data_IF_025927586313
#
_entry.id   IF_025927586313
#
_cell.length_a   1.000
_cell.length_b   1.000
_cell.length_c   1.000
_cell.angle_alpha   90.00
_cell.angle_beta   90.00
_cell.angle_gamma   90.00
#
_symmetry.space_group_name_H-M   'P 1'
#
loop_
_entity.id
_entity.type
_entity.pdbx_description
1 polymer ?
#
# COMPACT_ATOMS: atom_id res chain seq x y z
N UNK A 1 50.03 -42.96 -23.23
CA UNK A 1 50.17 -43.74 -22.86
C UNK A 1 51.55 -42.88 -22.09
N UNK A 2 51.00 -42.25 -20.76
CA UNK A 2 50.48 -43.15 -19.21
C UNK A 2 49.72 -41.91 -18.71
N UNK A 3 48.37 -42.44 -18.94
CA UNK A 3 48.05 -43.58 -17.93
C UNK A 3 48.44 -43.21 -16.64
N UNK A 4 48.22 -42.15 -15.82
CA UNK A 4 48.09 -41.97 -14.61
C UNK A 4 47.02 -41.34 -13.69
N UNK A 5 46.18 -42.55 -13.09
CA UNK A 5 45.83 -42.83 -11.73
C UNK A 5 44.79 -41.09 -11.78
N UNK A 6 43.61 -41.21 -12.04
CA UNK A 6 42.37 -42.04 -11.35
C UNK A 6 42.59 -42.74 -9.93
N UNK A 7 42.88 -41.88 -8.71
CA UNK A 7 42.47 -42.34 -7.45
C UNK A 7 42.87 -40.64 -7.01
N UNK A 8 42.01 -40.15 -6.70
CA UNK A 8 41.31 -39.93 -4.64
C UNK A 8 39.59 -39.27 -5.09
N UNK A 9 38.58 -40.36 -6.00
CA UNK A 9 37.37 -40.02 -5.20
C UNK A 9 37.20 -40.48 -3.76
N UNK A 10 37.19 -39.46 -3.05
CA UNK A 10 36.39 -39.85 -1.36
C UNK A 10 36.92 -38.61 -0.16
N UNK A 11 36.55 -37.67 -0.22
CA UNK A 11 36.02 -36.75 0.84
C UNK A 11 34.61 -36.57 0.80
N UNK A 12 33.69 -37.36 1.50
CA UNK A 12 32.20 -37.29 2.59
C UNK A 12 31.97 -36.01 2.17
N UNK A 13 31.09 -36.58 1.05
CA UNK A 13 29.66 -36.40 1.19
C UNK A 13 28.94 -36.16 2.65
N UNK A 14 29.09 -34.84 3.58
CA UNK A 14 28.46 -34.56 4.72
C UNK A 14 27.24 -34.00 4.50
N UNK A 15 25.99 -34.87 4.65
CA UNK A 15 24.93 -34.77 4.68
C UNK A 15 24.71 -33.53 6.06
N UNK A 16 24.47 -32.48 5.47
CA UNK A 16 23.96 -31.77 6.98
C UNK A 16 23.18 -30.34 6.29
N UNK A 17 21.86 -30.43 6.09
CA UNK A 17 20.80 -29.59 5.83
C UNK A 17 20.46 -28.73 6.56
N UNK A 18 21.26 -27.75 7.44
CA UNK A 18 20.96 -26.75 7.79
C UNK A 18 19.85 -25.82 6.95
N UNK A 19 18.81 -25.93 7.18
CA UNK A 19 17.79 -25.27 5.89
C UNK A 19 16.94 -24.87 7.12
N UNK A 20 17.34 -24.63 8.26
CA UNK A 20 16.10 -23.66 8.83
C UNK A 20 16.51 -21.95 8.02
N UNK A 21 15.65 -22.03 6.44
CA UNK A 21 15.83 -20.70 6.01
C UNK A 21 14.37 -20.46 6.29
N UNK A 22 14.27 -19.39 7.26
CA UNK A 22 13.40 -18.21 7.36
C UNK A 22 12.39 -18.91 6.61
N UNK A 23 10.83 -19.07 6.32
CA UNK A 23 9.90 -19.23 5.00
C UNK A 23 8.91 -18.33 5.40
N UNK A 24 9.74 -17.33 5.26
CA UNK A 24 8.78 -15.66 4.28
C UNK A 24 8.00 -15.94 3.03
N UNK A 25 7.15 -16.72 3.38
CA UNK A 25 6.04 -16.61 2.58
C UNK A 25 5.73 -15.09 1.74
N UNK A 26 5.64 -15.01 0.81
CA UNK A 26 5.78 -13.74 -0.16
C UNK A 26 3.71 -13.63 0.06
N UNK A 27 3.90 -12.55 1.11
CA UNK A 27 2.54 -12.21 1.93
C UNK A 27 2.03 -10.90 0.74
N UNK A 28 0.93 -11.79 -0.43
CA UNK A 28 0.57 -10.87 -1.38
C UNK A 28 -0.57 -9.85 -0.76
N UNK A 29 -0.38 -8.37 -0.78
CA UNK A 29 -1.26 -7.54 -0.25
C UNK A 29 -2.37 -7.63 -1.23
N UNK A 30 -3.82 -7.50 0.06
CA UNK A 30 -5.27 -6.88 -0.44
C UNK A 30 -5.36 -5.79 -1.14
N UNK A 31 -6.26 -5.47 -1.99
CA UNK A 31 -6.48 -4.20 -2.51
C UNK A 31 -6.73 -3.26 -1.57
N UNK A 32 -6.96 -3.37 -0.05
CA UNK A 32 -7.22 -2.29 0.96
C UNK A 32 -5.85 -2.25 1.36
N UNK A 33 -5.18 -3.08 1.87
CA UNK A 33 -3.33 -3.12 2.35
C UNK A 33 -2.87 -2.07 1.06
N UNK A 34 -2.87 -2.50 0.01
CA UNK A 34 -2.33 -1.72 -0.82
C UNK A 34 -2.62 -0.21 -0.98
N UNK A 35 -4.24 -0.06 -0.71
CA UNK A 35 -4.79 1.29 -0.73
C UNK A 35 -4.38 2.38 0.36
N UNK A 36 -4.29 1.20 1.47
CA UNK A 36 -3.47 1.89 2.67
C UNK A 36 -2.56 2.75 2.65
N UNK A 37 -1.28 1.83 1.72
CA UNK A 37 0.30 2.35 1.93
C UNK A 37 -0.21 3.46 0.70
N UNK A 38 -0.56 3.04 -0.26
CA UNK A 38 -0.53 4.61 -0.94
C UNK A 38 -1.50 5.94 -0.76
N UNK A 39 -2.08 5.96 0.47
CA UNK A 39 -2.99 6.92 1.52
C UNK A 39 -2.11 7.42 2.13
N UNK A 40 -1.16 6.50 2.72
CA UNK A 40 -0.03 6.83 3.73
C UNK A 40 0.69 7.82 3.22
N UNK A 41 1.34 7.19 2.00
CA UNK A 41 2.55 7.68 1.30
C UNK A 41 2.10 9.41 0.82
N UNK A 42 1.10 9.14 0.05
CA UNK A 42 0.95 10.48 -0.71
C UNK A 42 -0.63 11.27 -0.46
N UNK A 43 -1.31 10.65 0.43
CA UNK A 43 -2.54 11.82 0.93
C UNK A 43 -2.61 12.33 2.18
N UNK A 44 -1.72 11.20 3.20
CA UNK A 44 -2.22 12.13 4.47
C UNK A 44 -2.02 13.08 5.01
N UNK A 45 -0.84 13.79 4.27
CA UNK A 45 0.16 14.54 4.84
C UNK A 45 -1.17 15.80 4.55
N UNK A 46 -1.65 15.94 4.02
CA UNK A 46 -2.81 17.13 3.29
C UNK A 46 -4.32 16.48 3.81
N UNK A 47 -4.83 14.84 3.79
CA UNK A 47 -5.76 14.79 4.05
C UNK A 47 -5.97 14.42 5.46
N UNK A 48 -4.88 14.24 6.55
CA UNK A 48 -5.38 13.64 7.93
C UNK A 48 -4.57 12.26 7.76
N UNK A 49 -4.31 11.81 8.90
CA UNK A 49 -3.63 10.09 8.97
C UNK A 49 -5.13 9.19 8.96
N UNK A 50 -5.86 9.88 9.86
CA UNK A 50 -7.06 8.88 9.44
C UNK A 50 -8.31 9.75 8.23
N UNK A 51 -8.89 8.78 7.21
CA UNK A 51 -9.29 9.15 5.99
C UNK A 51 -10.98 10.47 6.52
N UNK A 52 -11.65 9.81 7.69
CA UNK A 52 -12.53 9.97 8.46
C UNK A 52 -12.21 11.34 9.13
N UNK A 53 -11.24 11.75 8.77
CA UNK A 53 -10.91 13.27 9.69
C UNK A 53 -10.36 14.31 8.77
N UNK A 54 -11.07 15.61 8.73
CA UNK A 54 -10.19 16.58 8.12
C UNK A 54 -8.49 16.89 8.16
N UNK A 55 -7.83 16.34 7.30
CA UNK A 55 -6.43 17.16 7.60
C UNK A 55 -6.05 18.61 7.64
N UNK A 56 -5.03 19.09 7.80
CA UNK A 56 -4.41 20.64 7.77
C UNK A 56 -4.98 21.23 6.44
N UNK A 57 -5.07 20.15 5.08
CA UNK A 57 -5.40 21.07 4.22
C UNK A 57 -5.96 20.56 3.16
N UNK A 58 -6.41 19.62 3.18
CA UNK A 58 -7.56 18.69 2.30
C UNK A 58 -8.71 18.07 3.78
N UNK A 59 -10.03 18.12 2.60
CA UNK A 59 -11.31 17.50 3.79
C UNK A 59 -11.13 16.02 4.16
N UNK A 60 -12.23 15.45 4.69
CA UNK A 60 -12.05 14.00 4.90
C UNK A 60 -12.46 13.21 3.45
N UNK A 61 -11.87 12.33 3.39
CA UNK A 61 -11.99 11.92 2.05
C UNK A 61 -12.06 9.84 2.29
N UNK A 62 -12.70 9.67 3.36
CA UNK A 62 -13.62 8.46 3.99
C UNK A 62 -14.57 8.19 2.41
N UNK A 63 -14.75 6.95 1.95
CA UNK A 63 -16.05 6.61 1.36
C UNK A 63 -15.89 7.22 -0.20
N UNK A 64 -14.84 8.34 -0.31
CA UNK A 64 -14.89 8.74 -2.04
C UNK A 64 -15.24 7.75 -2.69
N UNK A 65 -16.03 8.11 -3.67
CA UNK A 65 -16.25 7.28 -4.79
C UNK A 65 -14.80 6.41 -5.64
N UNK A 66 -15.01 5.61 -6.42
CA UNK A 66 -14.27 5.57 -7.57
C UNK A 66 -13.89 6.62 -8.52
N UNK A 67 -15.24 7.30 -9.03
CA UNK A 67 -15.16 7.74 -9.88
C UNK A 67 -14.47 9.28 -9.47
N UNK A 68 -14.85 9.98 -8.07
CA UNK A 68 -14.44 10.82 -7.81
C UNK A 68 -13.11 10.91 -7.65
N UNK A 69 -12.30 9.73 -7.03
CA UNK A 69 -11.13 9.67 -6.96
C UNK A 69 -10.39 9.63 -8.08
N UNK A 70 -10.69 9.27 -9.24
CA UNK A 70 -9.95 9.32 -10.41
C UNK A 70 -10.23 10.56 -10.96
N UNK A 71 -11.39 10.86 -10.82
CA UNK A 71 -11.70 13.02 -11.57
C UNK A 71 -10.33 13.22 -10.88
N UNK A 72 -10.84 13.57 -9.28
CA UNK A 72 -9.80 14.30 -8.44
C UNK A 72 -8.26 13.95 -8.34
N UNK A 73 -8.06 12.89 -8.14
CA UNK A 73 -6.18 12.43 -8.73
C UNK A 73 -6.01 11.96 -10.28
N UNK A 74 -6.19 11.83 -10.94
CA UNK A 74 -5.82 12.02 -12.22
C UNK A 74 -5.31 13.26 -12.90
N UNK A 75 -7.08 14.22 -12.55
CA UNK A 75 -7.60 15.25 -13.97
C UNK A 75 -7.51 16.50 -12.89
N UNK A 76 -7.16 16.69 -11.59
CA UNK A 76 -8.03 17.91 -10.46
C UNK A 76 -9.25 18.32 -10.93
N UNK A 77 -10.04 17.36 -11.44
CA UNK A 77 -11.47 17.69 -11.60
C UNK A 77 -12.45 17.15 -10.59
N UNK A 78 -13.87 17.67 -11.02
CA UNK A 78 -14.75 16.53 -10.27
C UNK A 78 -15.85 15.89 -11.27
N UNK A 79 -16.35 14.89 -10.81
CA UNK A 79 -17.98 14.33 -11.59
C UNK A 79 -18.64 15.29 -11.21
N UNK A 80 -19.51 15.13 -12.38
CA UNK A 80 -20.83 16.15 -12.48
C UNK A 80 -21.45 15.75 -11.62
N UNK A 81 -22.04 17.18 -11.27
CA UNK A 81 -22.81 17.43 -9.62
C UNK A 81 -22.05 16.86 -8.67
N UNK A 82 -21.21 16.83 -8.39
CA UNK A 82 -20.31 16.99 -7.23
C UNK A 82 -20.00 18.37 -6.66
N UNK A 83 -20.35 18.94 -5.30
CA UNK A 83 -19.60 19.34 -4.58
C UNK A 83 -18.59 19.52 -4.10
N UNK A 84 -17.88 20.40 -4.32
CA UNK A 84 -16.50 20.19 -3.40
C UNK A 84 -16.57 20.96 -1.95
N UNK A 85 -15.73 19.34 -0.88
CA UNK A 85 -15.80 20.27 0.02
C UNK A 85 -15.34 21.36 0.80
N UNK A 86 -14.42 21.90 0.22
CA UNK A 86 -13.05 23.09 0.31
C UNK A 86 -13.17 23.70 -1.05
N UNK A 87 -13.03 24.91 -1.57
CA UNK A 87 -12.79 25.60 -2.04
C UNK A 87 -11.29 26.08 -2.90
N UNK A 88 -10.51 25.28 -2.16
CA UNK A 88 -9.08 25.35 -2.23
C UNK A 88 -8.46 24.22 -3.55
N UNK A 89 -7.60 24.93 -4.13
CA UNK A 89 -7.16 24.63 -5.57
C UNK A 89 -5.80 23.85 -5.25
N UNK A 90 -5.41 23.59 -4.30
CA UNK A 90 -4.05 23.06 -4.02
C UNK A 90 -3.40 21.36 -4.63
N UNK A 91 -4.32 21.08 -4.55
CA UNK A 91 -4.27 19.35 -5.02
C UNK A 91 -3.79 19.14 -6.10
N UNK A 92 -2.49 18.89 -6.27
CA UNK A 92 -2.27 18.78 -7.68
C UNK A 92 -2.42 17.24 -8.49
N UNK A 93 -3.00 16.78 -9.66
CA UNK A 93 -3.01 15.51 -10.46
C UNK A 93 -1.56 15.12 -10.16
N UNK A 94 -1.93 13.62 -10.30
CA UNK A 94 -0.49 12.70 -10.07
C UNK A 94 -1.26 11.26 -11.13
N UNK A 95 -1.05 11.52 -12.10
CA UNK A 95 -1.57 10.61 -13.42
C UNK A 95 -0.94 9.57 -13.55
N UNK A 96 0.45 9.33 -12.80
CA UNK A 96 1.16 7.87 -12.30
C UNK A 96 0.31 6.83 -11.32
N UNK A 97 -0.65 7.14 -10.86
CA UNK A 97 -1.33 6.55 -9.95
C UNK A 97 -2.97 5.55 -10.62
N UNK A 98 -2.77 6.22 -12.14
CA UNK A 98 -3.57 5.54 -12.69
C UNK A 98 -4.00 4.14 -12.55
N UNK A 99 -2.83 3.24 -12.49
CA UNK A 99 -3.12 1.74 -12.06
C UNK A 99 -3.95 1.46 -10.82
N UNK A 100 -3.49 2.50 -10.22
CA UNK A 100 -3.64 2.36 -8.62
C UNK A 100 -5.00 2.97 -7.64
N UNK A 101 -5.88 3.25 -8.64
CA UNK A 101 -7.04 4.32 -8.27
C UNK A 101 -8.15 2.99 -7.51
N UNK A 102 -8.50 1.56 -8.10
CA UNK A 102 -8.94 0.56 -7.86
C UNK A 102 -8.66 0.21 -5.88
N UNK A 103 -7.08 0.44 -5.78
CA UNK A 103 -6.87 0.25 -4.46
C UNK A 103 -7.40 1.19 -3.42
N UNK A 104 -7.01 2.57 -3.87
CA UNK A 104 -7.55 3.45 -3.44
C UNK A 104 -8.68 3.56 -2.56
N UNK A 105 -9.29 3.01 -3.92
CA UNK A 105 -10.48 3.08 -3.58
C UNK A 105 -11.41 2.20 -3.05
N UNK A 106 -10.66 1.05 -2.27
CA UNK A 106 -11.28 -0.30 -1.81
C UNK A 106 -10.37 0.24 -0.17
N UNK A 107 -9.03 0.74 -0.27
CA UNK A 107 -9.31 1.66 1.33
C UNK A 107 -10.17 2.56 1.49
N UNK A 108 -10.34 3.62 0.48
CA UNK A 108 -11.37 4.76 1.89
C UNK A 108 -12.92 4.09 1.97
N UNK A 109 -13.31 3.30 0.65
CA UNK A 109 -14.54 2.41 1.04
C UNK A 109 -14.77 1.60 2.49
N UNK A 110 -13.73 1.02 2.17
CA UNK A 110 -13.63 0.32 3.63
C UNK A 110 -13.22 1.07 4.66
N UNK A 111 -12.36 2.46 4.60
CA UNK A 111 -12.67 3.55 5.69
C UNK A 111 -13.54 4.45 5.80
N UNK A 112 -14.95 3.95 5.48
CA UNK A 112 -15.80 4.51 5.55
C UNK A 112 -16.67 4.39 6.67
N UNK A 113 -16.95 4.98 7.99
CA UNK A 113 -17.51 4.49 9.01
C UNK A 113 -16.98 3.38 10.27
N UNK A 114 -16.88 4.11 11.53
CA UNK A 114 -16.62 3.38 12.89
C UNK A 114 -15.31 2.05 12.65
N UNK A 115 -14.39 2.51 13.01
CA UNK A 115 -13.49 1.57 13.85
C UNK A 115 -13.40 1.23 15.18
N UNK A 116 -14.11 0.94 16.60
CA UNK A 116 -13.47 0.81 17.59
C UNK A 116 -12.00 0.96 17.66
N UNK A 117 -11.81 1.87 18.23
CA UNK A 117 -10.14 1.79 19.05
C UNK A 117 -9.02 0.49 18.75
N UNK A 118 -8.76 0.24 17.36
CA UNK A 118 -7.21 -0.86 16.98
C UNK A 118 -7.04 -0.05 18.19
N UNK A 119 -6.47 -0.55 19.51
CA UNK A 119 -5.21 -0.71 20.43
C UNK A 119 -4.31 -1.07 19.09
N UNK A 120 -3.64 -0.19 18.59
CA UNK A 120 -2.30 -0.47 18.12
C UNK A 120 -1.60 -1.04 19.27
N UNK A 121 -0.96 -2.09 19.43
CA UNK A 121 -0.14 -2.39 20.11
C UNK A 121 0.61 -1.34 20.02
N UNK A 122 1.38 -0.72 20.92
CA UNK A 122 2.64 0.28 20.86
C UNK A 122 3.99 -0.69 21.21
N UNK A 123 4.42 -1.66 20.25
CA UNK A 123 5.57 -2.35 21.26
C UNK A 123 6.46 -1.00 20.69
N UNK A 124 6.48 -0.68 22.11
CA UNK A 124 7.76 -0.34 23.08
C UNK A 124 8.78 -0.78 23.16
N UNK A 125 10.27 -0.20 22.46
CA UNK A 125 11.42 -0.79 23.00
C UNK A 125 12.48 0.50 23.48
#
# INVERSE_FOLDING_TARGET
MQLRVVLLTAVMTMLGSISDGCRTSPRTLTPVQRGEVLYRTNCASCHGRDPNRPGALGPAIAGSSRALIEARVLHRAYPAGYQPKRQTHLMQPMPWMAAHIDDLAAYLGASATDRPSVKVARHEN
#
